data_IF_742815370419
#
_entry.id   IF_742815370419
#
_cell.length_a   1.000
_cell.length_b   1.000
_cell.length_c   1.000
_cell.angle_alpha   90.00
_cell.angle_beta   90.00
_cell.angle_gamma   90.00
#
_symmetry.space_group_name_H-M   'P 1'
#
loop_
_entity.id
_entity.type
_entity.pdbx_description
1 polymer ?
#
# COMPACT_ATOMS: atom_id res chain seq x y z
N UNK A 1 8.03 -2.51 -16.06
CA UNK A 1 7.67 -1.22 -16.73
C UNK A 1 7.99 -0.08 -16.04
N UNK A 2 8.53 1.30 -16.97
CA UNK A 2 8.57 2.40 -16.92
C UNK A 2 7.51 3.57 -16.00
N UNK A 3 8.23 3.84 -15.32
CA UNK A 3 7.09 4.74 -14.12
C UNK A 3 6.66 6.25 -15.23
N UNK A 4 5.79 6.60 -14.87
CA UNK A 4 4.76 7.55 -15.79
C UNK A 4 5.61 8.97 -14.63
N UNK A 5 6.31 9.94 -15.26
CA UNK A 5 6.73 10.92 -14.76
C UNK A 5 5.96 12.37 -14.86
N UNK A 6 5.08 12.57 -14.46
CA UNK A 6 4.19 14.19 -14.99
C UNK A 6 5.38 15.25 -14.01
N UNK A 7 4.66 16.02 -15.07
CA UNK A 7 5.23 17.36 -14.42
C UNK A 7 4.48 18.03 -13.87
N UNK A 8 5.08 18.78 -12.73
CA UNK A 8 4.14 19.38 -11.48
C UNK A 8 2.88 20.19 -12.14
N UNK A 9 2.74 20.88 -13.03
CA UNK A 9 1.38 21.23 -14.31
C UNK A 9 0.53 20.32 -14.00
N UNK A 10 0.84 19.16 -14.62
CA UNK A 10 -0.09 17.88 -15.08
C UNK A 10 -0.65 17.23 -13.63
N UNK A 11 0.12 17.07 -12.90
CA UNK A 11 0.02 16.59 -11.53
C UNK A 11 -0.73 17.35 -10.70
N UNK A 12 -1.53 18.44 -11.04
CA UNK A 12 -1.95 19.29 -9.98
C UNK A 12 -3.49 18.47 -9.90
N UNK A 13 -4.46 18.17 -11.25
CA UNK A 13 -4.97 17.53 -11.31
C UNK A 13 -5.42 15.98 -10.93
N UNK A 14 -5.61 15.14 -10.35
CA UNK A 14 -5.14 13.91 -10.15
C UNK A 14 -6.94 13.24 -11.26
N UNK A 15 -7.77 13.98 -11.76
CA UNK A 15 -8.70 13.57 -12.30
C UNK A 15 -8.18 13.82 -14.06
N UNK A 16 -7.12 15.17 -14.20
CA UNK A 16 -6.58 15.34 -15.43
C UNK A 16 -6.31 14.38 -15.71
N UNK A 17 -4.85 13.94 -14.97
CA UNK A 17 -4.04 13.34 -15.15
C UNK A 17 -4.45 12.15 -15.60
N UNK A 18 -5.43 11.12 -14.88
CA UNK A 18 -6.25 9.88 -15.09
C UNK A 18 -7.12 9.88 -16.25
N UNK A 19 -7.96 11.11 -16.55
CA UNK A 19 -8.47 11.22 -18.42
C UNK A 19 -6.96 11.08 -19.20
N UNK A 20 -5.97 11.71 -18.84
CA UNK A 20 -5.13 11.63 -20.50
C UNK A 20 -3.97 10.96 -20.15
N UNK A 21 -3.76 9.56 -19.08
CA UNK A 21 -3.21 8.88 -19.26
C UNK A 21 -3.52 7.54 -19.90
N UNK A 22 -3.08 7.52 -21.27
CA UNK A 22 -3.34 6.10 -22.24
C UNK A 22 -3.92 5.44 -21.55
N UNK A 23 -5.28 4.54 -21.65
CA UNK A 23 -5.57 3.24 -20.95
C UNK A 23 -5.13 2.27 -22.42
N UNK A 24 -3.98 2.07 -21.93
CA UNK A 24 -2.95 0.84 -22.50
C UNK A 24 -3.82 -0.85 -21.99
N UNK A 25 -3.27 -1.63 -22.96
CA UNK A 25 -3.89 -3.04 -22.30
C UNK A 25 -3.96 -3.30 -20.94
N UNK A 26 -2.98 -2.57 -20.39
CA UNK A 26 -2.14 -3.05 -18.68
C UNK A 26 -2.93 -2.30 -17.67
N UNK A 27 -3.54 -2.83 -16.94
CA UNK A 27 -4.23 -1.98 -15.60
C UNK A 27 -3.76 -1.58 -14.85
N UNK A 28 -2.46 -1.22 -14.70
CA UNK A 28 -1.70 -0.89 -13.84
C UNK A 28 -0.50 -0.08 -14.27
N UNK A 29 -0.21 0.54 -13.45
CA UNK A 29 0.92 2.58 -13.85
C UNK A 29 1.37 2.84 -12.83
N UNK A 30 2.94 2.56 -12.35
CA UNK A 30 3.83 3.21 -11.54
C UNK A 30 3.96 4.87 -11.91
N UNK A 31 4.06 5.51 -10.87
CA UNK A 31 4.00 6.88 -10.83
C UNK A 31 4.75 7.77 -9.89
N UNK A 32 6.21 8.72 -10.97
CA UNK A 32 6.93 8.77 -10.18
C UNK A 32 6.51 10.79 -9.54
N UNK A 33 6.03 10.97 -8.31
CA UNK A 33 5.57 12.08 -8.04
C UNK A 33 6.41 13.16 -8.52
N UNK A 34 5.96 14.47 -8.72
CA UNK A 34 7.06 15.45 -9.02
C UNK A 34 7.85 15.74 -8.16
N UNK A 35 8.74 16.64 -7.67
CA UNK A 35 9.34 17.20 -6.66
C UNK A 35 8.60 17.93 -6.04
N UNK A 36 8.61 19.00 -6.53
CA UNK A 36 7.53 20.48 -5.61
C UNK A 36 6.51 19.13 -4.95
N UNK A 37 5.46 18.10 -5.32
CA UNK A 37 5.04 17.48 -4.35
C UNK A 37 5.65 16.72 -3.39
N UNK A 38 6.19 16.62 -3.56
CA UNK A 38 7.43 15.30 -2.70
C UNK A 38 7.72 16.60 -1.30
N UNK A 39 8.26 17.63 -1.88
CA UNK A 39 8.66 18.71 -0.91
C UNK A 39 7.32 18.92 0.06
N UNK A 40 5.77 19.13 -0.45
CA UNK A 40 4.76 19.40 -0.16
C UNK A 40 4.47 18.32 1.16
N UNK A 41 4.61 17.05 0.71
CA UNK A 41 5.01 15.89 2.05
C UNK A 41 5.77 16.00 2.45
N UNK A 42 5.68 16.68 3.92
CA UNK A 42 6.24 16.93 4.99
C UNK A 42 6.26 15.97 6.34
N UNK A 43 7.29 15.60 6.50
CA UNK A 43 7.64 14.89 7.64
C UNK A 43 6.58 13.84 8.53
N UNK A 44 5.76 13.10 7.51
CA UNK A 44 4.56 12.24 8.46
C UNK A 44 5.51 11.32 9.17
N UNK A 45 6.42 11.22 9.18
CA UNK A 45 7.50 9.66 9.73
C UNK A 45 7.30 9.44 11.14
N UNK A 46 7.37 10.93 12.15
CA UNK A 46 8.02 10.85 13.26
C UNK A 46 6.52 10.53 14.01
N UNK A 47 5.34 10.84 13.16
CA UNK A 47 3.77 10.36 14.01
C UNK A 47 3.50 9.12 13.53
N UNK A 48 3.83 8.57 12.28
CA UNK A 48 4.04 7.49 11.62
C UNK A 48 4.59 6.14 13.01
N UNK A 49 5.72 6.59 13.45
CA UNK A 49 6.87 6.04 13.99
C UNK A 49 6.01 5.84 15.69
N UNK A 50 5.57 6.55 15.99
CA UNK A 50 4.43 6.48 17.19
C UNK A 50 3.33 6.16 17.05
N UNK A 51 2.96 5.81 16.07
CA UNK A 51 1.59 5.38 15.69
C UNK A 51 1.54 3.71 16.24
N UNK A 52 0.49 3.14 17.08
CA UNK A 52 0.11 1.90 17.15
C UNK A 52 -1.05 1.42 16.93
N UNK A 53 -0.22 -0.31 16.84
CA UNK A 53 -1.29 -0.95 15.75
C UNK A 53 -1.25 -2.76 16.37
N UNK A 54 -1.97 -3.35 16.31
CA UNK A 54 -2.03 -4.69 16.16
C UNK A 54 -1.51 -5.35 15.23
N UNK A 55 -0.43 -6.31 15.01
CA UNK A 55 -0.07 -6.77 13.93
C UNK A 55 -0.58 -8.09 13.59
N UNK A 56 -0.65 -8.47 12.71
CA UNK A 56 -0.84 -9.84 12.06
C UNK A 56 0.09 -10.76 11.61
N UNK A 57 0.54 -12.04 12.23
CA UNK A 57 0.67 -12.89 11.16
C UNK A 57 0.74 -13.36 10.06
N UNK A 58 0.88 -13.58 8.94
CA UNK A 58 0.78 -13.59 7.57
C UNK A 58 1.67 -15.19 7.21
N UNK A 59 0.99 -16.52 6.65
CA UNK A 59 1.82 -17.69 6.62
C UNK A 59 1.50 -17.97 4.94
N UNK A 60 2.62 -18.21 4.19
CA UNK A 60 2.28 -19.13 2.50
C UNK A 60 2.73 -20.14 3.17
N UNK A 61 1.32 -21.17 2.62
CA UNK A 61 1.46 -22.38 2.97
C UNK A 61 1.48 -23.22 1.66
N UNK A 62 2.24 -24.21 0.80
CA UNK A 62 1.94 -24.70 -0.33
C UNK A 62 0.08 -25.67 -0.01
N UNK A 63 0.27 -25.58 -1.32
CA UNK A 63 -1.12 -26.17 -1.09
C UNK A 63 -0.35 -28.08 -1.42
N UNK A 64 -1.43 -28.66 -0.81
CA UNK A 64 -0.99 -29.88 -0.88
C UNK A 64 -1.35 -30.61 -1.94
N UNK A 65 -2.99 -30.28 -2.45
CA UNK A 65 -3.87 -30.30 -3.47
C UNK A 65 -4.14 -30.15 -4.45
N UNK A 66 -3.12 -28.91 -5.32
CA UNK A 66 -2.94 -28.30 -6.18
C UNK A 66 -1.65 -27.45 -6.33
N UNK A 67 -1.16 -27.17 -7.59
CA UNK A 67 -0.23 -26.42 -7.87
C UNK A 67 -0.49 -25.02 -6.93
N UNK A 68 0.32 -24.40 -6.11
CA UNK A 68 -0.02 -23.00 -5.50
C UNK A 68 -0.09 -22.90 -4.19
N UNK A 69 0.13 -21.45 -3.32
CA UNK A 69 -0.30 -21.03 -2.36
C UNK A 69 -1.50 -20.38 -1.43
N UNK A 70 -1.86 -20.47 -0.29
CA UNK A 70 -2.64 -20.37 0.67
C UNK A 70 -2.01 -19.27 1.34
N UNK A 71 -2.54 -17.93 1.38
CA UNK A 71 -2.30 -17.23 2.49
C UNK A 71 -3.46 -17.78 4.18
N UNK A 72 -2.40 -17.95 5.08
CA UNK A 72 -3.39 -17.75 6.61
C UNK A 72 -3.28 -17.05 6.91
N UNK A 73 -3.76 -15.83 7.82
CA UNK A 73 -3.50 -15.06 8.89
C UNK A 73 -4.13 -15.50 10.31
N UNK A 74 -3.19 -14.77 10.79
CA UNK A 74 -3.63 -15.14 12.76
C UNK A 74 -3.00 -13.96 13.46
N UNK A 75 -3.73 -13.28 14.62
CA UNK A 75 -4.01 -12.41 15.10
C UNK A 75 -3.05 -12.21 16.62
N UNK A 76 -1.83 -11.29 16.29
CA UNK A 76 -1.67 -10.99 17.67
C UNK A 76 -2.32 -10.17 18.78
N UNK A 77 -2.38 -10.41 19.89
CA UNK A 77 -3.36 -9.48 20.99
C UNK A 77 -2.53 -8.28 20.94
N UNK A 78 -0.98 -8.24 21.20
CA UNK A 78 -0.34 -7.23 21.57
C UNK A 78 -0.41 -6.02 20.39
N UNK A 79 -0.14 -4.68 21.18
CA UNK A 79 -0.07 -3.20 20.48
C UNK A 79 1.15 -3.36 20.28
N UNK A 80 1.46 -2.48 19.43
CA UNK A 80 3.15 -2.06 19.42
C UNK A 80 3.05 -0.55 18.59
N UNK A 81 3.95 0.09 18.52
CA UNK A 81 4.46 0.72 17.77
C UNK A 81 4.88 0.41 16.67
N UNK A 82 4.77 1.25 15.69
CA UNK A 82 6.09 1.23 14.29
C UNK A 82 7.12 0.76 14.09
N UNK A 83 7.61 2.06 15.76
CA UNK A 83 9.34 1.84 15.71
C UNK A 83 9.44 0.55 16.49
N UNK A 84 8.50 0.10 17.39
CA UNK A 84 8.32 -1.31 18.13
C UNK A 84 8.92 -2.41 17.30
N UNK A 85 7.79 -2.46 15.95
CA UNK A 85 7.45 -3.36 15.02
C UNK A 85 8.28 -3.35 14.04
N UNK A 86 9.23 -2.11 13.50
CA UNK A 86 10.19 -2.03 12.77
C UNK A 86 11.61 -2.70 13.37
N UNK A 87 11.75 -2.48 14.91
CA UNK A 87 13.25 -2.48 15.17
C UNK A 87 12.99 -4.49 15.54
N UNK A 88 11.81 -4.96 15.90
CA UNK A 88 11.41 -6.13 16.11
C UNK A 88 11.72 -7.20 14.26
N UNK A 89 10.98 -6.85 13.68
CA UNK A 89 11.01 -7.38 12.80
C UNK A 89 12.43 -6.98 11.46
N UNK A 90 13.38 -5.96 12.03
CA UNK A 90 14.74 -5.78 11.81
C UNK A 90 15.69 -7.00 12.69
N UNK A 91 15.64 -7.83 13.38
CA UNK A 91 15.71 -8.67 13.85
C UNK A 91 15.52 -9.72 13.42
N UNK A 92 14.03 -9.68 13.68
CA UNK A 92 13.43 -11.28 13.04
C UNK A 92 13.63 -11.86 11.92
N UNK A 93 12.83 -11.12 10.78
CA UNK A 93 13.13 -11.18 9.43
C UNK A 93 14.40 -10.68 9.22
N UNK A 94 14.79 -11.57 8.26
CA UNK A 94 16.18 -11.36 7.26
C UNK A 94 15.47 -10.62 6.07
N UNK A 95 15.93 -9.83 5.30
CA UNK A 95 15.09 -9.14 3.72
C UNK A 95 16.15 -9.78 2.51
N UNK A 96 15.70 -11.15 2.60
CA UNK A 96 16.11 -11.83 1.38
C UNK A 96 15.90 -11.08 0.01
N UNK A 97 16.66 -10.71 -1.12
CA UNK A 97 16.61 -10.21 -1.97
C UNK A 97 16.17 -11.35 -2.96
N UNK A 98 15.23 -12.08 -3.23
CA UNK A 98 14.66 -12.61 -4.43
C UNK A 98 15.19 -11.95 -5.83
N UNK A 99 15.50 -12.61 -6.74
CA UNK A 99 15.70 -12.11 -7.42
C UNK A 99 14.89 -12.46 -8.96
N UNK A 100 13.85 -13.14 -8.53
CA UNK A 100 12.64 -14.21 -9.13
C UNK A 100 11.57 -14.48 -8.25
N UNK A 101 10.50 -14.32 -9.22
CA UNK A 101 9.02 -15.15 -8.34
C UNK A 101 9.24 -16.17 -7.64
N UNK A 102 10.24 -17.08 -8.67
CA UNK A 102 9.96 -18.65 -8.29
C UNK A 102 11.23 -18.64 -7.06
N UNK A 103 12.25 -18.35 -7.29
CA UNK A 103 13.26 -18.08 -6.25
C UNK A 103 12.21 -17.18 -4.80
N UNK A 104 11.63 -16.71 -4.66
CA UNK A 104 10.83 -15.68 -3.85
C UNK A 104 9.58 -17.42 -3.37
N UNK A 105 8.87 -18.02 -4.51
CA UNK A 105 8.29 -19.04 -3.96
C UNK A 105 8.87 -20.39 -3.17
N UNK A 106 9.90 -20.75 -4.12
CA UNK A 106 10.89 -21.92 -3.33
C UNK A 106 11.41 -21.57 -1.87
N UNK A 107 11.74 -19.81 -1.84
CA UNK A 107 12.36 -19.96 -0.61
C UNK A 107 11.84 -18.92 0.05
N UNK A 108 10.54 -18.58 0.04
CA UNK A 108 9.98 -17.45 0.63
C UNK A 108 9.97 -17.37 2.28
N UNK A 109 9.93 -16.86 3.22
CA UNK A 109 9.79 -16.75 4.58
C UNK A 109 8.16 -17.17 4.62
N UNK A 110 7.99 -18.56 4.92
CA UNK A 110 6.42 -19.40 5.21
C UNK A 110 5.75 -18.12 6.84
N UNK A 111 6.66 -17.17 6.94
CA UNK A 111 5.96 -16.29 7.89
C UNK A 111 6.83 -14.80 7.68
N UNK A 112 5.56 -13.56 7.54
CA UNK A 112 6.04 -12.50 7.72
C UNK A 112 4.99 -11.75 8.72
N UNK A 113 5.13 -10.87 9.14
CA UNK A 113 3.50 -9.79 9.66
C UNK A 113 3.50 -8.49 8.84
N UNK A 114 2.23 -8.43 9.61
CA UNK A 114 1.50 -7.11 8.70
C UNK A 114 0.54 -6.12 9.47
N UNK A 115 0.10 -5.03 9.77
CA UNK A 115 -0.71 -4.26 10.05
C UNK A 115 -1.91 -3.96 8.71
N UNK A 116 -2.90 -4.01 8.17
CA UNK A 116 -3.52 -3.97 7.47
C UNK A 116 -4.70 -3.10 7.75
N UNK A 117 -5.64 -2.45 6.60
CA UNK A 117 -6.70 -1.65 7.24
C UNK A 117 -6.57 -0.66 8.10
N UNK A 118 -5.42 0.06 8.31
CA UNK A 118 -5.25 0.21 9.57
C UNK A 118 -5.31 1.96 9.42
N UNK A 119 -6.55 2.75 10.21
CA UNK A 119 -6.91 3.94 9.64
C UNK A 119 -5.96 5.29 10.54
N UNK A 120 -5.03 5.48 9.50
CA UNK A 120 -4.06 6.60 9.59
C UNK A 120 -4.05 8.06 8.84
N UNK A 121 -3.63 9.13 9.33
CA UNK A 121 -3.74 10.30 8.62
C UNK A 121 -2.18 10.91 8.71
N UNK A 122 -1.68 10.28 7.42
CA UNK A 122 -0.12 10.64 6.91
C UNK A 122 -0.51 11.93 6.04
N UNK A 123 -1.16 12.89 5.46
CA UNK A 123 -1.18 13.34 4.69
C UNK A 123 -1.05 15.05 5.55
N UNK A 124 -0.56 15.97 5.07
CA UNK A 124 -0.81 17.13 5.77
C UNK A 124 -1.76 18.02 5.52
N UNK A 125 -2.34 18.58 6.17
CA UNK A 125 -3.54 18.91 5.87
C UNK A 125 -3.83 19.82 5.09
N UNK A 126 -2.58 20.65 4.69
CA UNK A 126 -2.06 21.54 3.82
C UNK A 126 -2.13 21.01 2.02
N UNK A 127 -1.79 19.83 2.23
CA UNK A 127 -1.67 18.92 1.30
C UNK A 127 -2.99 18.82 0.09
N UNK A 128 -3.59 19.82 -0.54
CA UNK A 128 -4.49 18.98 -2.10
C UNK A 128 -4.53 18.29 -2.93
N UNK A 129 -3.15 18.40 -3.56
CA UNK A 129 -2.82 17.72 -4.82
C UNK A 129 -2.46 15.98 -4.57
N UNK A 130 -3.02 14.97 -5.01
CA UNK A 130 -2.85 13.53 -4.55
C UNK A 130 -2.48 13.11 -3.27
N UNK A 131 -3.63 13.90 -2.79
CA UNK A 131 -3.99 13.47 -0.94
C UNK A 131 -5.04 12.11 -1.26
N UNK A 132 -5.00 11.43 -0.82
CA UNK A 132 -5.67 9.62 -0.47
C UNK A 132 -7.08 10.55 0.11
N UNK A 133 -6.86 11.00 1.20
CA UNK A 133 -8.20 11.69 2.08
C UNK A 133 -9.54 12.30 1.00
N UNK A 134 -8.48 12.87 0.15
CA UNK A 134 -9.53 14.49 -0.47
C UNK A 134 -8.98 14.15 -2.75
N UNK A 135 -8.66 12.56 -2.50
CA UNK A 135 -8.29 12.47 -4.18
C UNK A 135 -9.88 13.39 -4.65
N UNK A 136 -9.17 13.64 -6.00
CA UNK A 136 -10.06 14.46 -6.94
C UNK A 136 -11.17 13.05 -7.51
N UNK A 137 -12.32 13.31 -7.45
CA UNK A 137 -13.57 12.16 -7.72
C UNK A 137 -13.74 11.81 -8.94
N UNK A 138 -13.45 10.81 -8.72
CA UNK A 138 -14.54 10.10 -10.38
C UNK A 138 -15.91 9.55 -9.39
N UNK A 139 -16.03 9.34 -8.27
CA UNK A 139 -17.33 8.81 -7.95
C UNK A 139 -18.24 10.32 -7.77
N UNK A 140 -19.81 9.95 -7.87
CA UNK A 140 -20.61 11.31 -7.53
C UNK A 140 -20.62 11.42 -6.23
N UNK A 141 -20.92 13.06 -5.47
CA UNK A 141 -20.87 12.74 -4.01
C UNK A 141 -22.59 12.57 -3.52
N UNK A 142 -23.13 11.91 -4.50
CA UNK A 142 -24.34 10.87 -3.91
C UNK A 142 -23.65 9.69 -3.39
N UNK A 143 -22.93 9.09 -4.42
CA UNK A 143 -22.34 7.19 -3.76
C UNK A 143 -21.26 7.89 -2.82
N UNK A 144 -20.61 8.91 -2.56
CA UNK A 144 -19.78 8.49 -1.16
C UNK A 144 -20.88 9.00 0.08
N UNK A 145 -22.04 9.90 -0.19
CA UNK A 145 -22.68 9.99 1.21
C UNK A 145 -23.24 8.91 2.01
N UNK A 146 -23.51 7.87 0.50
CA UNK A 146 -24.62 6.43 1.41
C UNK A 146 -23.77 5.67 1.68
N UNK A 147 -22.97 5.45 1.75
CA UNK A 147 -21.46 4.85 2.52
C UNK A 147 -20.03 5.21 2.61
N UNK A 148 -19.94 5.48 3.78
CA UNK A 148 -18.20 5.46 4.15
C UNK A 148 -17.61 4.63 4.48
N UNK A 149 -17.05 3.97 2.93
CA UNK A 149 -16.72 2.22 3.25
C UNK A 149 -15.24 2.51 3.55
N UNK A 150 -14.55 1.86 4.86
CA UNK A 150 -13.45 2.20 4.87
C UNK A 150 -12.91 0.99 3.86
N UNK A 151 -11.56 2.21 3.40
CA UNK A 151 -10.22 1.63 2.27
C UNK A 151 -11.13 1.50 0.47
N UNK A 152 -12.37 2.21 0.68
CA UNK A 152 -12.84 2.17 -0.33
C UNK A 152 -13.43 3.81 -0.36
N UNK A 153 -13.65 4.56 -0.14
CA UNK A 153 -14.00 5.88 0.05
C UNK A 153 -13.20 7.03 0.81
N UNK A 154 -12.11 6.15 2.04
CA UNK A 154 -11.09 6.76 2.82
C UNK A 154 -10.11 5.93 3.08
N UNK A 155 -8.65 6.56 2.47
CA UNK A 155 -7.45 5.70 2.63
C UNK A 155 -7.27 5.20 4.32
N UNK A 156 -6.80 3.69 3.50
CA UNK A 156 -5.79 2.56 4.76
C UNK A 156 -4.38 2.66 4.49
N UNK A 157 -3.97 2.66 6.00
CA UNK A 157 -2.21 2.24 5.66
C UNK A 157 -2.35 0.92 6.16
N UNK A 158 -1.45 0.26 5.00
CA UNK A 158 -0.39 -0.93 6.00
C UNK A 158 0.88 -0.69 6.28
N UNK A 159 1.44 -1.95 6.91
CA UNK A 159 3.03 -1.86 7.46
C UNK A 159 2.60 -3.37 7.45
N UNK A 160 3.68 -3.86 7.13
CA UNK A 160 4.61 -4.95 6.88
C UNK A 160 5.81 -5.10 6.80
N UNK A 161 6.10 -6.96 7.39
CA UNK A 161 7.79 -6.76 7.13
C UNK A 161 8.23 -7.67 6.26
N UNK A 162 9.32 -7.64 6.01
CA UNK A 162 9.79 -8.55 4.93
C UNK A 162 9.06 -9.69 4.55
N UNK A 163 8.80 -10.04 3.17
CA UNK A 163 8.38 -11.18 2.72
C UNK A 163 6.88 -11.63 2.86
N UNK A 164 6.03 -10.00 3.23
CA UNK A 164 4.76 -10.06 3.36
C UNK A 164 3.78 -10.46 1.90
N UNK A 165 3.00 -11.14 1.80
CA UNK A 165 2.32 -11.36 0.53
C UNK A 165 1.01 -10.87 0.32
N UNK A 166 0.53 -10.64 -0.49
CA UNK A 166 -0.57 -9.74 -1.24
C UNK A 166 -1.98 -11.48 -1.85
N UNK A 167 -2.73 -11.65 -1.37
CA UNK A 167 -3.51 -12.20 -2.30
C UNK A 167 -4.29 -11.52 -3.62
N UNK A 168 -4.10 -12.80 -4.42
CA UNK A 168 -4.73 -12.24 -5.79
C UNK A 168 -6.27 -11.60 -5.62
N UNK A 169 -6.57 -10.51 -5.73
CA UNK A 169 -8.07 -9.99 -5.69
C UNK A 169 -8.05 -8.75 -6.53
N UNK A 170 -9.19 -8.30 -7.23
CA UNK A 170 -9.63 -7.13 -7.89
C UNK A 170 -10.31 -6.87 -6.90
N UNK A 171 -10.25 -5.02 -7.01
CA UNK A 171 -10.89 -3.89 -6.31
C UNK A 171 -12.37 -4.00 -5.98
N UNK A 172 -12.85 -3.49 -4.74
CA UNK A 172 -14.11 -3.47 -4.65
C UNK A 172 -15.24 -2.70 -5.70
N UNK A 173 -15.84 -3.40 -6.26
CA UNK A 173 -16.94 -3.01 -7.21
C UNK A 173 -16.29 -2.29 -8.54
N UNK A 174 -15.40 -3.64 -8.89
CA UNK A 174 -14.01 -2.95 -10.38
C UNK A 174 -13.65 -1.61 -9.81
N UNK A 175 -13.61 -0.77 -8.91
CA UNK A 175 -13.23 0.23 -8.71
C UNK A 175 -11.08 0.37 -9.45
N UNK A 176 -10.79 1.83 -9.65
CA UNK A 176 -9.48 1.67 -9.92
C UNK A 176 -8.78 2.25 -8.16
N UNK A 177 -7.80 1.41 -7.76
CA UNK A 177 -6.65 1.66 -6.84
C UNK A 177 -5.84 2.16 -7.16
N UNK A 178 -5.51 3.67 -6.25
CA UNK A 178 -4.28 3.83 -6.56
C UNK A 178 -3.32 3.40 -4.67
N UNK A 179 -2.04 3.24 -4.98
CA UNK A 179 -1.43 3.30 -4.00
C UNK A 179 -0.14 4.44 -3.40
N UNK A 180 0.31 4.53 -2.36
CA UNK A 180 1.34 5.06 -2.42
C UNK A 180 2.50 4.30 -1.31
N UNK A 181 3.58 4.36 -1.57
CA UNK A 181 4.86 3.97 -0.86
C UNK A 181 5.29 5.37 -0.33
N UNK A 182 4.83 5.01 1.94
CA UNK A 182 5.57 5.95 2.15
C UNK A 182 7.01 6.18 2.21
N UNK A 183 7.65 4.43 2.95
CA UNK A 183 8.81 4.52 3.82
C UNK A 183 9.09 3.49 3.62
N UNK A 184 10.07 2.78 3.72
CA UNK A 184 10.67 1.69 3.67
C UNK A 184 11.09 0.99 2.58
N UNK A 185 11.12 -0.71 2.75
CA UNK A 185 11.64 -1.28 1.33
C UNK A 185 10.43 -1.60 -0.11
N UNK A 186 11.26 -1.65 -1.37
CA UNK A 186 10.24 -2.33 -2.23
C UNK A 186 9.19 -2.85 -2.02
N UNK A 187 7.97 -2.37 -2.63
CA UNK A 187 6.94 -3.62 -3.11
C UNK A 187 7.21 -4.05 -4.36
N UNK A 188 6.75 -5.54 -4.45
CA UNK A 188 6.69 -6.34 -5.89
C UNK A 188 5.11 -6.31 -5.59
N UNK A 189 5.12 -6.06 -7.15
CA UNK A 189 3.75 -6.04 -8.22
C UNK A 189 3.40 -7.28 -8.91
#
# INVERSE_FOLDING_TARGET
MEPICPTWEDFQSFNGFVKHTPKILLSFFFVNPPQEWKKLMTNSSEALQRFTFTPRTVTLQPNREHSGFQVMTARHLSHETVSEFRERCAKQYDTPIFKTCQEFLENSPCKAEMGVDLRFKLYPPSLKVWNLECLGDPMSNAQKQERNIPGVTSPFLTIASSGAPFALRTEKHNLGSIYYLHEGEPREW
#
